data_IF_346520468391
#
_entry.id   IF_346520468391
#
_cell.length_a   1.000
_cell.length_b   1.000
_cell.length_c   1.000
_cell.angle_alpha   90.00
_cell.angle_beta   90.00
_cell.angle_gamma   90.00
#
_symmetry.space_group_name_H-M   'P 1'
#
loop_
_entity.id
_entity.type
_entity.pdbx_description
1 polymer ?
#
# COMPACT_ATOMS: atom_id res chain seq x y z
N UNK A 1 -21.48 4.85 -22.99
CA UNK A 1 -20.38 3.62 -23.21
C UNK A 1 -20.34 3.12 -21.53
N UNK A 2 -20.26 2.22 -21.32
CA UNK A 2 -20.14 1.93 -19.84
C UNK A 2 -18.47 1.00 -20.15
N UNK A 3 -17.67 1.92 -19.61
CA UNK A 3 -16.41 1.26 -19.55
C UNK A 3 -16.48 0.96 -18.26
N UNK A 4 -16.53 -0.38 -17.61
CA UNK A 4 -16.78 -1.16 -16.76
C UNK A 4 -15.33 -1.27 -16.27
N UNK A 5 -14.23 -0.08 -16.34
CA UNK A 5 -12.93 -0.55 -15.46
C UNK A 5 -12.99 -1.21 -14.19
N UNK A 6 -12.43 -2.41 -14.54
CA UNK A 6 -12.43 -3.70 -13.23
C UNK A 6 -11.19 -2.36 -12.81
N UNK A 7 -11.01 -1.87 -11.97
CA UNK A 7 -9.99 -1.53 -11.10
C UNK A 7 -9.36 -2.24 -10.19
N UNK A 8 -8.45 -3.18 -10.89
CA UNK A 8 -7.59 -4.20 -10.11
C UNK A 8 -7.03 -3.49 -8.88
N UNK A 9 -6.89 -4.38 -7.64
CA UNK A 9 -6.13 -3.93 -6.78
C UNK A 9 -4.48 -3.72 -6.31
N UNK A 10 -3.73 -2.58 -6.19
CA UNK A 10 -2.91 -2.07 -6.73
C UNK A 10 -1.85 -3.19 -6.53
N UNK A 11 -0.46 -3.77 -6.44
CA UNK A 11 0.44 -4.64 -6.53
C UNK A 11 1.55 -3.91 -6.83
N UNK A 12 2.53 -4.58 -6.63
CA UNK A 12 4.22 -4.40 -6.18
C UNK A 12 4.55 -3.26 -7.63
N UNK A 13 4.37 -4.29 -8.82
CA UNK A 13 4.57 -3.28 -9.64
C UNK A 13 3.67 -2.00 -10.10
N UNK A 14 2.53 -1.74 -9.94
CA UNK A 14 1.80 -0.80 -10.27
C UNK A 14 2.06 0.52 -8.89
N UNK A 15 2.38 0.27 -7.98
CA UNK A 15 3.26 1.00 -6.56
C UNK A 15 4.22 1.59 -7.44
N UNK A 16 5.14 0.99 -7.97
CA UNK A 16 6.22 1.43 -8.30
C UNK A 16 6.36 2.48 -9.01
N UNK A 17 5.45 2.66 -10.02
CA UNK A 17 4.80 3.51 -11.05
C UNK A 17 4.30 4.64 -10.45
N UNK A 18 3.62 4.73 -9.47
CA UNK A 18 2.75 5.79 -8.55
C UNK A 18 4.30 6.19 -7.98
N UNK A 19 4.77 5.21 -7.13
CA UNK A 19 6.11 6.31 -6.32
C UNK A 19 6.82 7.18 -7.00
N UNK A 20 7.32 6.56 -8.25
CA UNK A 20 8.32 7.13 -9.52
C UNK A 20 7.15 8.88 -10.01
N UNK A 21 5.88 8.48 -10.17
CA UNK A 21 4.97 9.14 -10.64
C UNK A 21 5.27 10.49 -10.16
N UNK A 22 4.94 10.58 -8.46
CA UNK A 22 4.63 11.17 -7.50
C UNK A 22 5.34 11.79 -6.78
N UNK A 23 6.29 10.67 -6.55
CA UNK A 23 7.40 11.41 -5.32
C UNK A 23 8.87 11.62 -6.32
N UNK A 24 9.31 11.07 -7.40
CA UNK A 24 10.19 11.45 -8.45
C UNK A 24 11.70 10.29 -8.19
N UNK A 25 10.61 9.10 -7.59
CA UNK A 25 11.43 8.13 -6.86
C UNK A 25 11.84 7.20 -8.21
N UNK A 26 13.54 7.61 -8.43
CA UNK A 26 14.24 6.50 -9.75
C UNK A 26 13.95 5.12 -9.53
N UNK A 27 13.64 4.61 -10.08
CA UNK A 27 13.20 3.06 -10.32
C UNK A 27 14.47 2.16 -10.45
N UNK A 28 15.62 2.73 -10.29
CA UNK A 28 17.07 1.90 -10.07
C UNK A 28 17.44 2.34 -8.91
N UNK A 29 17.17 3.14 -7.71
CA UNK A 29 17.31 3.48 -6.59
C UNK A 29 16.06 3.43 -5.42
N UNK A 30 15.81 2.26 -5.52
CA UNK A 30 14.41 1.82 -4.85
C UNK A 30 14.71 2.49 -2.84
N UNK A 31 13.48 2.89 -2.53
CA UNK A 31 13.50 2.90 -1.38
C UNK A 31 13.51 2.63 -0.26
N UNK A 32 14.00 2.01 1.21
CA UNK A 32 14.21 0.63 1.91
C UNK A 32 13.06 0.30 2.26
N UNK A 33 11.83 1.24 2.27
CA UNK A 33 10.74 0.65 2.47
C UNK A 33 9.36 0.16 1.78
N UNK A 34 10.42 0.37 0.11
CA UNK A 34 9.26 -0.67 -1.11
C UNK A 34 9.25 -1.68 -1.03
N UNK A 35 10.45 -2.46 -0.47
CA UNK A 35 9.88 -4.38 -0.33
C UNK A 35 8.86 -4.57 0.98
N UNK A 36 8.53 -3.86 1.82
CA UNK A 36 7.79 -3.54 2.64
C UNK A 36 6.14 -3.16 2.60
N UNK A 37 6.25 -2.35 1.42
CA UNK A 37 5.14 -1.75 1.12
C UNK A 37 4.77 -2.44 -0.06
N UNK A 38 5.56 -3.12 -0.58
CA UNK A 38 5.04 -4.32 -1.70
C UNK A 38 4.39 -5.42 -1.08
N UNK A 39 4.98 -5.60 -0.12
CA UNK A 39 4.48 -7.59 0.48
C UNK A 39 3.16 -6.87 1.10
N UNK A 40 2.74 -5.66 1.68
CA UNK A 40 1.85 -5.44 2.39
C UNK A 40 0.71 -5.26 1.40
N UNK A 41 0.84 -4.74 -0.24
CA UNK A 41 0.53 -4.38 -0.97
C UNK A 41 -0.26 -5.88 -1.78
N UNK A 42 0.47 -6.81 -1.69
CA UNK A 42 -0.09 -8.10 -1.98
C UNK A 42 -0.64 -9.28 -1.03
N UNK A 43 -0.97 -8.55 0.38
CA UNK A 43 -1.71 -9.40 1.18
C UNK A 43 -2.97 -8.15 1.75
N UNK A 44 -3.13 -7.28 0.60
CA UNK A 44 -4.01 -6.29 1.36
C UNK A 44 -4.52 -5.55 -0.59
N UNK A 45 -5.98 -5.31 -0.20
CA UNK A 45 -6.84 -5.35 -1.11
C UNK A 45 -7.15 -4.01 -1.22
N UNK A 46 -6.10 -2.70 -1.59
CA UNK A 46 -6.05 -1.54 -1.42
C UNK A 46 -6.22 -0.94 -3.37
N UNK A 47 -7.11 -0.38 -3.63
CA UNK A 47 -7.51 0.81 -4.62
C UNK A 47 -5.78 1.69 -5.34
N UNK A 48 -5.20 1.67 -6.68
CA UNK A 48 -4.75 2.40 -7.16
C UNK A 48 -4.95 4.06 -6.35
N UNK A 49 -6.18 4.63 -6.02
CA UNK A 49 -6.22 5.70 -6.08
C UNK A 49 -5.87 6.05 -4.66
N UNK A 50 -6.70 5.51 -3.76
CA UNK A 50 -6.30 5.31 -2.13
C UNK A 50 -4.61 5.28 -1.82
N UNK A 51 -4.01 4.78 -2.99
CA UNK A 51 -2.20 4.63 -2.40
C UNK A 51 -1.78 5.94 -3.26
N UNK A 52 -2.43 6.73 -4.34
CA UNK A 52 -2.05 7.82 -4.90
C UNK A 52 -2.39 9.01 -3.64
N UNK A 53 -3.31 8.83 -3.10
CA UNK A 53 -4.35 9.62 -2.08
C UNK A 53 -2.54 9.21 -0.86
N UNK A 54 -2.36 8.67 -0.51
CA UNK A 54 -1.66 8.96 0.78
C UNK A 54 -0.40 8.97 -0.32
N UNK A 55 0.30 8.88 -1.17
CA UNK A 55 1.92 9.46 -1.82
C UNK A 55 1.63 11.03 -1.99
N UNK A 56 0.21 11.22 -2.56
CA UNK A 56 0.49 12.88 -2.36
C UNK A 56 0.27 14.01 -1.73
N UNK A 57 0.43 13.20 -0.11
CA UNK A 57 0.26 14.00 1.52
C UNK A 57 1.44 14.52 1.73
N UNK A 58 2.47 14.12 1.18
CA UNK A 58 3.58 14.73 1.53
C UNK A 58 4.68 14.73 -0.05
N UNK A 59 5.38 16.25 -0.48
CA UNK A 59 6.19 16.20 -1.29
C UNK A 59 7.60 14.88 -0.77
N UNK A 60 7.69 14.91 0.53
CA UNK A 60 9.29 14.48 1.30
C UNK A 60 8.71 12.94 0.84
N UNK A 61 9.64 12.30 0.14
CA UNK A 61 9.85 10.83 -0.41
C UNK A 61 9.47 9.69 0.53
N UNK A 62 10.30 9.97 1.59
CA UNK A 62 10.18 9.40 3.36
C UNK A 62 9.45 9.75 4.34
N UNK A 63 8.72 10.72 4.07
CA UNK A 63 7.45 11.16 5.12
C UNK A 63 6.21 10.50 4.28
N UNK A 64 6.30 9.91 2.68
CA UNK A 64 4.93 10.04 1.83
C UNK A 64 5.38 8.51 2.35
N UNK A 65 6.11 7.72 2.15
CA UNK A 65 6.13 6.50 2.15
C UNK A 65 6.12 5.71 3.21
N UNK A 66 6.76 6.16 4.60
CA UNK A 66 6.29 6.23 6.11
C UNK A 66 4.80 5.91 6.47
N UNK A 67 3.86 7.01 5.54
CA UNK A 67 2.23 7.39 6.29
C UNK A 67 1.58 6.14 5.45
N UNK A 68 2.16 6.14 4.09
CA UNK A 68 1.20 5.12 3.45
C UNK A 68 1.92 3.99 4.10
N UNK A 69 3.36 3.04 4.52
CA UNK A 69 3.22 2.22 5.42
C UNK A 69 2.47 1.83 6.43
N UNK A 70 2.63 3.20 7.30
CA UNK A 70 1.78 3.29 8.74
C UNK A 70 0.19 2.67 8.14
N UNK A 71 -0.10 3.42 6.92
CA UNK A 71 -1.37 2.73 6.55
C UNK A 71 -1.95 1.74 6.22
N UNK A 72 -0.88 1.23 5.44
CA UNK A 72 -0.98 -0.52 4.79
C UNK A 72 -1.34 -1.32 6.37
N UNK A 73 -0.07 -0.91 6.69
CA UNK A 73 -0.50 -1.94 8.68
C UNK A 73 -1.55 -1.89 9.34
N UNK A 74 -1.96 -1.08 8.96
CA UNK A 74 -3.45 -0.52 9.86
C UNK A 74 -4.54 -1.28 9.66
N UNK A 75 -4.17 -1.16 8.24
CA UNK A 75 -5.44 -1.92 6.94
C UNK A 75 -5.25 -3.76 7.61
N UNK A 76 -3.62 -3.73 7.23
CA UNK A 76 -3.26 -5.61 7.57
C UNK A 76 -3.76 -5.79 8.96
N UNK A 77 -3.47 -4.63 10.11
CA UNK A 77 -4.34 -5.31 11.44
C UNK A 77 -5.01 -5.76 11.55
N UNK A 78 -6.19 -4.47 11.21
CA UNK A 78 -7.39 -3.99 11.23
C UNK A 78 -8.07 -5.46 10.80
N UNK A 79 -7.85 -6.75 9.60
CA UNK A 79 -8.17 -7.42 9.27
C UNK A 79 -7.74 -8.90 10.02
N UNK A 80 -6.66 -8.91 10.86
CA UNK A 80 -6.54 -9.85 12.08
C UNK A 80 -7.11 -9.70 12.97
N UNK A 81 -7.47 -8.67 13.68
CA UNK A 81 -8.27 -8.34 14.55
C UNK A 81 -9.62 -9.18 14.96
N UNK A 82 -10.01 -10.88 14.16
CA UNK A 82 -11.35 -11.41 14.36
C UNK A 82 -10.97 -12.84 14.09
N UNK A 83 -9.93 -13.04 14.35
CA UNK A 83 -9.34 -14.73 14.42
C UNK A 83 -8.13 -15.02 15.80
N UNK A 84 -8.22 -14.30 16.42
CA UNK A 84 -7.41 -14.88 18.09
C UNK A 84 -8.38 -14.95 19.18
N UNK A 85 -9.89 -15.20 19.07
CA UNK A 85 -10.63 -15.34 19.91
C UNK A 85 -11.35 -16.50 20.38
N UNK A 86 -11.08 -17.78 19.69
CA UNK A 86 -11.62 -18.82 20.16
C UNK A 86 -10.43 -19.94 19.89
N UNK A 87 -9.95 -20.05 20.88
CA UNK A 87 -9.30 -21.16 21.72
C UNK A 87 -8.27 -21.31 22.30
N UNK A 88 -9.01 -20.99 24.12
CA UNK A 88 -8.46 -22.11 25.40
C UNK A 88 -9.88 -22.08 26.25
N UNK A 89 -10.66 -23.01 25.45
CA UNK A 89 -10.92 -24.12 26.32
C UNK A 89 -9.98 -25.21 26.53
N UNK A 90 -9.31 -25.95 27.27
CA UNK A 90 -9.29 -27.04 28.14
C UNK A 90 -8.06 -26.49 28.97
#
# INVERSE_FOLDING_TARGET
MDMHIHLSFLRAKAFRILASNYLDIPGDQPHPLFQEIEDLLDTTDVTPAVVAEQLIRSEDPDVALDGLFKFLQEIHNSGKSRDSAETLEI
#
